data_IF_457422708987
#
_entry.id   IF_457422708987
#
_cell.length_a   1.000
_cell.length_b   1.000
_cell.length_c   1.000
_cell.angle_alpha   90.00
_cell.angle_beta   90.00
_cell.angle_gamma   90.00
#
_symmetry.space_group_name_H-M   'P 1'
#
loop_
_entity.id
_entity.type
_entity.pdbx_description
1 polymer ?
#
# COMPACT_ATOMS: atom_id res chain seq x y z
N UNK A 1 17.06 -0.49 -11.23
CA UNK A 1 17.54 0.44 -11.51
C UNK A 1 18.83 -0.64 -12.78
N UNK A 2 18.69 -0.60 -13.98
CA UNK A 2 19.74 -1.74 -14.40
C UNK A 2 21.52 -0.98 -14.31
N UNK A 3 21.55 0.29 -14.20
CA UNK A 3 22.86 0.53 -13.77
C UNK A 3 23.58 0.45 -12.32
N UNK A 4 22.56 0.70 -11.22
CA UNK A 4 23.18 0.22 -10.29
C UNK A 4 23.67 -1.24 -9.72
N UNK A 5 22.84 -2.47 -10.92
CA UNK A 5 23.21 -3.80 -11.10
C UNK A 5 24.50 -3.99 -12.01
N UNK A 6 24.88 -2.91 -12.59
CA UNK A 6 26.16 -3.43 -13.28
C UNK A 6 27.66 -2.54 -12.41
N UNK A 7 26.84 -1.56 -11.70
CA UNK A 7 28.04 -0.95 -10.80
C UNK A 7 28.33 -2.26 -9.98
N UNK A 8 27.36 -2.66 -9.42
CA UNK A 8 27.99 -3.55 -8.32
C UNK A 8 28.39 -4.97 -9.51
N UNK A 9 28.00 -5.59 -10.26
CA UNK A 9 28.35 -6.77 -11.06
C UNK A 9 30.08 -6.51 -11.47
N UNK A 10 30.68 -5.05 -12.11
CA UNK A 10 31.76 -4.52 -12.40
C UNK A 10 32.52 -4.65 -11.30
N UNK A 11 32.08 -4.15 -10.00
CA UNK A 11 33.33 -4.34 -8.61
C UNK A 11 32.99 -5.24 -8.60
N UNK A 12 32.55 -6.72 -8.38
CA UNK A 12 32.27 -7.39 -7.22
C UNK A 12 32.40 -8.75 -8.12
N UNK A 13 32.48 -9.06 -9.55
CA UNK A 13 32.58 -10.16 -10.28
C UNK A 13 33.91 -10.37 -10.95
N UNK A 14 34.30 -11.31 -11.84
CA UNK A 14 34.93 -11.20 -12.56
C UNK A 14 34.67 -11.61 -14.41
N UNK A 15 33.11 -10.94 -14.51
CA UNK A 15 32.59 -10.99 -15.91
C UNK A 15 32.83 -10.06 -17.15
N UNK A 16 32.79 -10.57 -18.06
CA UNK A 16 32.92 -9.47 -18.68
C UNK A 16 32.06 -8.55 -18.97
N UNK A 17 32.89 -7.23 -19.84
CA UNK A 17 31.98 -6.14 -20.03
C UNK A 17 30.15 -6.60 -20.99
N UNK A 18 30.50 -7.72 -22.21
CA UNK A 18 29.74 -7.80 -22.99
C UNK A 18 29.10 -8.76 -22.27
N UNK A 19 29.03 -9.41 -20.98
CA UNK A 19 28.17 -10.20 -20.13
C UNK A 19 27.04 -9.26 -18.96
N UNK A 20 27.62 -8.50 -18.51
CA UNK A 20 27.42 -7.38 -17.77
C UNK A 20 25.93 -6.49 -18.44
N UNK A 21 26.67 -5.96 -19.80
CA UNK A 21 25.90 -5.00 -20.86
C UNK A 21 24.89 -5.99 -20.97
N UNK A 22 25.21 -6.98 -21.74
CA UNK A 22 23.32 -8.08 -22.32
C UNK A 22 22.83 -8.17 -20.68
N UNK A 23 22.77 -8.54 -19.52
CA UNK A 23 22.25 -8.76 -18.47
C UNK A 23 21.59 -7.32 -17.84
N UNK A 24 22.33 -6.05 -17.96
CA UNK A 24 21.46 -4.61 -17.42
C UNK A 24 20.96 -3.67 -18.59
N UNK A 25 20.89 -5.42 -20.08
CA UNK A 25 19.98 -3.70 -20.88
C UNK A 25 20.84 -2.97 -21.24
N UNK A 26 22.33 -2.36 -21.32
CA UNK A 26 23.25 -1.47 -21.44
C UNK A 26 24.28 -1.94 -22.90
N UNK A 27 25.43 -0.79 -23.23
CA UNK A 27 25.83 -0.97 -24.06
C UNK A 27 27.22 -1.34 -23.11
N UNK A 28 28.08 -1.89 -23.91
CA UNK A 28 29.27 -2.40 -23.19
C UNK A 28 30.16 -1.53 -23.34
N UNK A 29 30.56 -0.38 -24.06
CA UNK A 29 30.81 0.77 -23.40
C UNK A 29 30.13 1.91 -22.27
N UNK A 30 28.77 1.93 -22.02
CA UNK A 30 28.30 2.47 -21.08
C UNK A 30 29.01 1.55 -19.49
N UNK A 31 29.16 0.45 -19.52
CA UNK A 31 29.70 -0.15 -18.59
C UNK A 31 31.49 -0.43 -18.40
N UNK A 32 31.88 -0.04 -19.44
CA UNK A 32 33.35 0.15 -19.52
C UNK A 32 33.37 1.75 -19.06
N UNK A 33 32.42 2.60 -19.64
CA UNK A 33 32.51 3.91 -18.45
C UNK A 33 32.15 3.85 -17.02
N UNK A 34 31.66 2.86 -16.72
CA UNK A 34 31.11 2.77 -15.27
C UNK A 34 32.33 2.24 -14.42
N UNK A 35 33.45 1.02 -15.15
CA UNK A 35 34.41 0.66 -14.22
C UNK A 35 35.71 1.43 -14.46
N UNK A 36 35.68 2.46 -15.70
CA UNK A 36 36.39 3.40 -15.56
C UNK A 36 36.15 4.63 -14.77
N UNK A 37 34.52 4.58 -13.78
CA UNK A 37 34.39 5.61 -13.37
C UNK A 37 33.57 6.57 -13.39
N UNK A 38 33.64 6.89 -15.01
CA UNK A 38 33.19 8.04 -15.32
C UNK A 38 31.77 8.15 -15.50
N UNK A 39 31.25 6.80 -15.86
CA UNK A 39 29.78 6.97 -15.73
C UNK A 39 29.07 6.16 -14.55
N UNK A 40 28.04 6.83 -13.98
CA UNK A 40 27.00 6.38 -12.78
C UNK A 40 27.84 6.99 -11.30
N UNK A 41 29.10 7.88 -11.01
CA UNK A 41 29.30 8.14 -10.31
C UNK A 41 28.10 8.60 -9.46
N UNK A 42 28.51 8.33 -8.42
CA UNK A 42 27.52 8.58 -6.98
C UNK A 42 26.22 7.58 -6.58
N UNK A 43 25.67 6.73 -7.78
CA UNK A 43 25.36 5.07 -8.07
C UNK A 43 26.11 4.61 -7.33
N UNK A 44 25.06 4.12 -5.86
CA UNK A 44 25.36 2.77 -5.20
C UNK A 44 25.25 1.25 -5.93
N UNK A 45 25.55 0.87 -5.08
CA UNK A 45 25.88 -0.36 -6.16
C UNK A 45 24.46 -1.32 -5.46
N UNK A 46 23.90 -2.10 -6.59
CA UNK A 46 22.98 -3.16 -6.22
C UNK A 46 22.92 -4.38 -6.35
N UNK A 47 23.30 -5.34 -5.22
CA UNK A 47 23.62 -6.67 -5.38
C UNK A 47 22.33 -7.21 -5.97
N UNK A 48 23.06 -8.48 -7.56
CA UNK A 48 21.38 -8.52 -8.04
C UNK A 48 21.62 -10.15 -7.39
N UNK A 49 22.13 -10.34 -6.55
CA UNK A 49 22.56 -12.34 -5.48
C UNK A 49 21.54 -11.86 -4.50
N UNK A 50 21.33 -10.74 -3.77
CA UNK A 50 20.51 -10.42 -2.60
C UNK A 50 19.29 -9.68 -2.98
N UNK A 51 19.17 -9.68 -4.00
CA UNK A 51 17.61 -8.93 -4.60
C UNK A 51 16.91 -10.20 -5.44
N UNK A 52 17.85 -11.16 -5.52
CA UNK A 52 17.13 -12.69 -6.03
C UNK A 52 17.81 -12.85 -7.64
N UNK A 53 17.52 -11.55 -8.41
CA UNK A 53 17.43 -12.04 -9.73
C UNK A 53 19.04 -12.72 -10.38
N UNK A 54 19.51 -12.91 -9.59
CA UNK A 54 21.12 -13.99 -9.79
C UNK A 54 20.89 -15.07 -8.54
N UNK A 55 21.76 -15.96 -9.05
CA UNK A 55 21.99 -17.00 -8.11
C UNK A 55 24.07 -17.36 -7.97
N UNK A 56 24.33 -17.29 -6.86
CA UNK A 56 25.74 -17.74 -7.28
C UNK A 56 26.57 -18.47 -8.02
N UNK A 57 25.47 -19.23 -8.17
CA UNK A 57 26.35 -20.63 -8.83
C UNK A 57 26.46 -20.10 -10.74
N UNK A 58 25.24 -19.29 -11.08
CA UNK A 58 25.20 -18.92 -12.03
C UNK A 58 26.23 -17.43 -12.56
N UNK A 59 26.24 -17.23 -11.63
CA UNK A 59 27.50 -16.02 -11.78
C UNK A 59 28.91 -16.78 -11.68
N UNK A 60 29.59 -17.50 -11.09
CA UNK A 60 30.53 -18.65 -11.18
C UNK A 60 30.40 -19.45 -12.63
N UNK A 61 29.60 -19.84 -13.10
CA UNK A 61 29.13 -20.35 -14.38
C UNK A 61 29.71 -19.64 -15.31
N UNK A 62 29.43 -17.80 -15.19
CA UNK A 62 30.02 -17.22 -16.31
C UNK A 62 31.03 -16.54 -16.26
N UNK A 63 31.35 -16.70 -14.66
CA UNK A 63 32.93 -16.16 -15.03
C UNK A 63 33.78 -17.29 -15.04
N UNK A 64 33.60 -18.48 -15.37
CA UNK A 64 34.38 -19.78 -15.69
C UNK A 64 34.10 -19.30 -17.25
N UNK A 65 33.07 -18.60 -18.45
CA UNK A 65 33.34 -19.11 -19.45
C UNK A 65 32.64 -17.71 -20.01
N UNK A 66 33.28 -16.83 -20.75
CA UNK A 66 33.16 -15.44 -21.66
C UNK A 66 31.62 -15.19 -22.34
N UNK A 67 31.89 -16.95 -22.97
CA UNK A 67 30.47 -17.01 -24.19
C UNK A 67 28.97 -16.88 -23.39
N UNK A 68 29.29 -17.67 -22.02
CA UNK A 68 27.98 -17.62 -21.48
C UNK A 68 27.37 -16.50 -21.09
N UNK A 69 25.87 -16.50 -21.02
CA UNK A 69 25.32 -15.30 -20.68
C UNK A 69 24.30 -15.11 -19.31
N UNK A 70 24.03 -14.81 -18.73
CA UNK A 70 23.78 -14.45 -17.13
C UNK A 70 22.06 -14.75 -17.52
N UNK A 71 21.24 -15.46 -17.15
CA UNK A 71 20.29 -15.65 -17.24
C UNK A 71 19.27 -15.07 -15.80
N UNK A 72 18.40 -14.25 -15.82
CA UNK A 72 17.50 -13.71 -14.99
C UNK A 72 16.85 -15.23 -14.34
N UNK A 73 17.05 -15.68 -12.90
CA UNK A 73 16.34 -16.52 -12.04
C UNK A 73 14.97 -16.63 -12.26
N UNK A 74 14.15 -17.82 -12.37
CA UNK A 74 12.79 -17.11 -12.16
C UNK A 74 12.19 -17.15 -10.86
N UNK A 75 11.31 -16.10 -10.60
CA UNK A 75 10.87 -15.78 -9.45
C UNK A 75 10.02 -17.27 -8.80
N UNK A 76 10.54 -17.54 -8.02
CA UNK A 76 9.79 -18.85 -7.42
C UNK A 76 8.77 -18.23 -6.35
N UNK A 77 8.95 -16.87 -6.44
CA UNK A 77 7.59 -16.82 -5.27
C UNK A 77 7.14 -15.45 -5.92
N UNK A 78 5.70 -15.31 -6.74
CA UNK A 78 5.32 -14.08 -7.11
C UNK A 78 5.19 -13.01 -6.26
N UNK A 79 5.60 -12.04 -6.79
CA UNK A 79 5.89 -10.36 -6.39
C UNK A 79 4.23 -10.30 -5.27
N UNK A 80 4.57 -9.87 -4.22
CA UNK A 80 3.47 -9.51 -3.45
C UNK A 80 3.24 -8.56 -3.85
N UNK A 81 2.10 -8.28 -4.49
CA UNK A 81 1.44 -7.25 -4.67
C UNK A 81 1.57 -6.43 -3.76
N UNK A 82 2.25 -4.79 -3.75
CA UNK A 82 2.56 -4.23 -2.67
C UNK A 82 1.54 -3.89 -1.98
N UNK A 83 1.03 -4.09 -0.70
CA UNK A 83 -0.56 -3.77 -0.60
C UNK A 83 -0.86 -2.02 -0.15
N UNK A 84 -2.04 -1.82 -1.74
CA UNK A 84 -2.29 -0.19 -1.39
C UNK A 84 -2.41 -0.02 -0.26
N UNK A 85 -1.68 1.52 -0.27
CA UNK A 85 -1.34 2.19 0.79
C UNK A 85 -2.72 2.81 1.47
N UNK A 86 -2.57 3.12 2.46
CA UNK A 86 -3.92 4.36 2.79
C UNK A 86 -4.29 5.28 1.63
N UNK A 87 -5.98 4.81 1.60
CA UNK A 87 -6.47 5.59 0.15
C UNK A 87 -6.04 6.73 0.67
N UNK A 88 -6.07 7.65 -0.05
CA UNK A 88 -6.18 9.32 -0.16
C UNK A 88 -7.58 9.68 -0.42
N UNK A 89 -7.98 10.19 0.93
CA UNK A 89 -9.37 11.21 0.98
C UNK A 89 -9.67 12.32 0.21
N UNK A 90 -9.61 13.15 -0.76
CA UNK A 90 -9.82 14.34 -1.83
C UNK A 90 -10.43 15.26 -0.29
N UNK A 91 -9.42 16.49 -0.32
CA UNK A 91 -9.56 17.34 0.39
C UNK A 91 -11.60 18.36 0.43
N UNK A 92 -12.19 17.86 -0.63
CA UNK A 92 -13.20 18.47 -0.81
C UNK A 92 -14.34 17.30 -0.21
N UNK A 93 -13.93 15.61 -0.13
CA UNK A 93 -14.71 14.77 0.67
C UNK A 93 -14.10 14.51 2.33
N UNK A 94 -13.28 15.30 2.65
CA UNK A 94 -13.01 15.73 4.09
C UNK A 94 -14.37 16.14 5.18
N UNK A 95 -14.82 17.15 4.68
CA UNK A 95 -15.69 17.58 5.80
C UNK A 95 -16.91 16.35 6.00
N UNK A 96 -17.00 15.12 5.01
CA UNK A 96 -18.54 14.60 4.89
C UNK A 96 -17.43 13.09 5.62
N UNK A 97 -16.52 13.41 6.27
CA UNK A 97 -15.44 11.95 7.25
C UNK A 97 -16.58 12.01 8.51
N UNK A 98 -16.50 12.50 9.36
CA UNK A 98 -17.66 12.64 10.94
C UNK A 98 -18.67 11.99 10.54
N UNK A 99 -19.37 12.53 9.08
CA UNK A 99 -20.92 11.68 8.88
C UNK A 99 -20.56 9.85 8.96
N UNK A 100 -19.55 9.64 7.88
CA UNK A 100 -18.80 8.37 7.61
C UNK A 100 -18.71 7.35 8.75
N UNK A 101 -18.45 8.20 9.34
CA UNK A 101 -17.38 7.63 10.91
C UNK A 101 -18.93 7.46 11.53
N UNK A 102 -19.45 8.76 11.78
CA UNK A 102 -21.02 8.28 12.86
C UNK A 102 -21.51 7.00 11.77
N UNK A 103 -21.88 6.67 11.18
CA UNK A 103 -22.22 5.99 10.38
C UNK A 103 -21.81 4.41 10.63
N UNK A 104 -20.83 4.37 10.24
CA UNK A 104 -19.76 3.17 10.88
C UNK A 104 -20.10 2.59 12.23
N UNK A 105 -19.78 3.93 13.28
CA UNK A 105 -20.05 3.72 14.77
C UNK A 105 -21.77 2.68 14.89
N UNK A 106 -22.53 3.43 14.15
CA UNK A 106 -23.98 3.14 14.44
C UNK A 106 -24.22 1.65 13.83
N UNK A 107 -23.87 1.59 12.79
CA UNK A 107 -24.56 0.09 11.86
C UNK A 107 -23.75 -0.76 11.78
N UNK A 108 -22.48 -0.84 11.85
CA UNK A 108 -21.10 -1.66 12.13
C UNK A 108 -20.25 -1.64 13.34
N UNK A 109 -21.14 -1.55 14.82
CA UNK A 109 -20.03 -1.07 15.98
C UNK A 109 -18.95 -2.68 16.20
N UNK A 110 -18.97 -3.43 15.37
CA UNK A 110 -18.38 -4.84 15.30
C UNK A 110 -16.63 -4.51 14.95
N UNK A 111 -17.07 -3.27 13.88
CA UNK A 111 -15.41 -2.48 13.35
C UNK A 111 -14.61 -1.79 14.20
N UNK A 112 -13.43 -2.36 14.37
CA UNK A 112 -12.28 -1.88 14.99
C UNK A 112 -12.26 -0.66 14.76
N UNK A 113 -11.21 0.57 15.02
CA UNK A 113 -11.19 1.34 14.82
C UNK A 113 -10.30 1.84 14.00
N UNK A 114 -9.06 0.50 13.76
CA UNK A 114 -8.04 0.64 12.84
C UNK A 114 -8.74 0.46 11.44
N UNK A 115 -10.09 -0.49 11.37
CA UNK A 115 -10.62 -0.56 10.29
C UNK A 115 -11.29 0.35 9.65
N UNK A 116 -11.72 1.44 11.01
CA UNK A 116 -12.36 2.50 10.54
C UNK A 116 -11.06 3.45 9.67
N UNK A 117 -10.10 3.55 10.60
CA UNK A 117 -9.29 4.32 10.10
C UNK A 117 -8.84 4.47 8.70
N UNK A 118 -8.84 2.73 8.16
CA UNK A 118 -8.16 2.30 6.79
C UNK A 118 -9.31 2.47 5.55
N UNK A 119 -10.51 2.32 6.39
CA UNK A 119 -11.36 2.48 5.46
C UNK A 119 -11.99 4.11 4.66
N UNK A 120 -11.46 4.90 5.79
CA UNK A 120 -12.53 6.60 5.64
C UNK A 120 -10.62 7.55 5.57
N UNK A 121 -9.33 6.57 5.48
CA UNK A 121 -8.47 7.51 5.49
C UNK A 121 -8.46 8.38 6.54
N UNK A 122 -8.35 8.07 7.27
CA UNK A 122 -8.65 9.29 8.91
C UNK A 122 -7.81 8.46 10.38
N UNK A 123 -7.96 9.34 11.38
CA UNK A 123 -6.66 8.86 12.36
C UNK A 123 -7.98 8.53 13.67
N UNK A 124 -7.20 7.61 14.40
CA UNK A 124 -7.93 6.94 15.78
C UNK A 124 -8.61 8.39 16.31
N UNK A 125 -7.84 9.34 16.05
CA UNK A 125 -7.52 10.23 17.35
C UNK A 125 -9.14 11.37 16.44
N UNK A 126 -9.18 10.83 15.40
CA UNK A 126 -10.58 11.75 14.72
C UNK A 126 -11.96 10.88 15.10
N UNK A 127 -11.57 9.09 14.87
CA UNK A 127 -12.44 8.32 15.32
C UNK A 127 -12.97 8.72 16.79
N UNK A 128 -12.24 8.69 17.87
CA UNK A 128 -12.91 9.04 18.78
C UNK A 128 -13.71 10.21 19.49
N UNK A 129 -12.73 11.26 18.33
CA UNK A 129 -13.76 12.76 18.62
C UNK A 129 -15.03 12.50 18.32
N UNK A 130 -15.05 11.60 17.16
CA UNK A 130 -16.69 11.12 16.83
C UNK A 130 -17.37 10.68 17.58
N UNK A 131 -16.65 9.66 18.15
CA UNK A 131 -17.23 8.33 19.08
C UNK A 131 -18.02 9.40 19.92
N UNK A 132 -16.97 10.08 20.79
CA UNK A 132 -17.20 10.88 22.17
C UNK A 132 -18.04 12.47 22.23
N UNK A 133 -18.40 12.31 21.05
CA UNK A 133 -18.93 13.65 20.62
C UNK A 133 -18.32 15.17 21.32
N UNK A 134 -16.85 14.68 20.91
CA UNK A 134 -16.16 16.00 21.23
C UNK A 134 -15.18 16.64 20.07
N UNK A 135 -16.02 15.76 18.61
CA UNK A 135 -15.32 16.83 17.77
C UNK A 135 -16.16 18.21 17.16
N UNK A 136 -15.22 19.30 16.66
CA UNK A 136 -15.88 20.50 16.67
C UNK A 136 -17.18 20.88 15.81
N UNK A 137 -17.42 19.48 14.79
CA UNK A 137 -18.30 19.51 13.97
C UNK A 137 -19.56 19.26 14.66
N UNK A 138 -19.46 18.16 15.97
CA UNK A 138 -20.14 17.19 16.06
C UNK A 138 -21.66 17.72 16.34
N UNK A 139 -22.53 18.59 16.32
CA UNK A 139 -23.58 19.19 16.28
C UNK A 139 -23.80 19.00 15.12
N UNK A 140 -23.56 18.77 14.12
CA UNK A 140 -23.96 18.88 12.91
C UNK A 140 -23.80 17.82 11.99
N UNK A 141 -23.03 16.47 13.02
CA UNK A 141 -22.89 15.54 12.40
C UNK A 141 -24.02 14.32 11.87
N UNK A 142 -24.47 14.00 10.89
CA UNK A 142 -25.58 12.92 10.65
C UNK A 142 -24.78 11.64 9.91
N UNK A 143 -25.04 11.18 10.70
CA UNK A 143 -24.66 9.45 9.96
C UNK A 143 -25.29 9.12 8.40
N UNK A 144 -24.21 9.35 7.45
CA UNK A 144 -24.23 9.16 6.09
C UNK A 144 -23.47 7.62 6.03
N UNK A 145 -23.70 7.14 5.10
CA UNK A 145 -22.76 5.43 4.12
C UNK A 145 -22.10 6.00 3.38
N UNK A 146 -20.52 5.88 3.73
CA UNK A 146 -19.33 5.94 3.42
C UNK A 146 -19.52 5.45 1.37
N UNK A 147 -19.85 4.40 1.97
CA UNK A 147 -20.11 4.44 0.61
C UNK A 147 -20.71 5.11 -0.94
N UNK A 148 -21.77 5.45 -0.64
CA UNK A 148 -23.01 6.53 -1.21
C UNK A 148 -22.06 8.25 -0.55
N UNK A 149 -21.14 8.32 -0.14
CA UNK A 149 -20.30 9.63 -0.33
C UNK A 149 -19.18 9.13 -0.70
N UNK A 150 -18.66 7.92 -1.55
CA UNK A 150 -17.79 7.59 -1.92
C UNK A 150 -16.13 7.68 -1.46
N UNK A 151 -16.39 7.38 -0.52
CA UNK A 151 -15.10 7.55 0.37
C UNK A 151 -15.05 6.01 0.70
N UNK A 152 -15.14 5.25 0.79
CA UNK A 152 -14.90 3.55 0.43
C UNK A 152 -15.71 3.03 -0.87
N UNK A 153 -15.57 1.32 -1.32
CA UNK A 153 -16.34 0.69 -1.93
C UNK A 153 -17.18 -0.22 -1.35
N UNK A 154 -17.93 -0.56 -1.56
CA UNK A 154 -19.04 -2.36 -1.16
C UNK A 154 -17.91 -2.84 -1.27
N UNK A 155 -17.34 -3.28 -1.89
CA UNK A 155 -16.28 -4.25 -1.88
C UNK A 155 -15.49 -4.59 -0.37
N UNK A 156 -14.36 -2.63 0.05
CA UNK A 156 -13.82 -2.75 0.90
C UNK A 156 -14.41 -2.70 2.53
N UNK A 157 -15.76 -2.57 1.81
CA UNK A 157 -16.52 -2.46 3.20
C UNK A 157 -16.95 -4.01 3.57
N UNK A 158 -17.27 -4.71 2.88
CA UNK A 158 -17.59 -6.29 2.75
C UNK A 158 -16.23 -6.95 3.49
N UNK A 159 -15.61 -6.78 2.73
CA UNK A 159 -14.07 -6.85 3.01
C UNK A 159 -13.02 -6.86 4.69
N UNK A 160 -13.62 -5.74 4.76
CA UNK A 160 -13.00 -5.66 6.50
C UNK A 160 -14.32 -5.94 7.63
N UNK A 161 -15.00 -5.69 7.16
CA UNK A 161 -16.99 -6.75 8.08
C UNK A 161 -16.14 -8.67 7.90
N UNK A 162 -15.57 -8.88 6.86
CA UNK A 162 -15.06 -10.25 6.62
C UNK A 162 -14.27 -10.70 7.41
N UNK A 163 -13.03 -9.57 7.03
CA UNK A 163 -11.79 -9.61 8.51
C UNK A 163 -12.27 -9.60 9.65
N UNK A 164 -13.06 -8.92 10.61
CA UNK A 164 -13.40 -8.55 11.44
C UNK A 164 -13.87 -9.86 11.83
N UNK A 165 -14.98 -10.19 11.42
CA UNK A 165 -16.01 -11.62 11.43
C UNK A 165 -15.01 -13.05 11.52
N UNK A 166 -13.79 -12.88 10.97
CA UNK A 166 -12.81 -14.35 11.24
C UNK A 166 -12.15 -14.45 12.67
N UNK A 167 -11.22 -12.49 12.52
CA UNK A 167 -10.22 -12.38 13.96
C UNK A 167 -10.88 -11.56 15.04
N UNK A 168 -12.39 -12.04 14.90
CA UNK A 168 -13.33 -11.77 16.16
C UNK A 168 -12.94 -12.27 17.30
N UNK A 169 -12.35 -11.88 18.92
CA UNK A 169 -12.35 -13.05 19.89
C UNK A 169 -13.60 -13.57 19.97
N UNK A 170 -14.26 -14.86 20.04
CA UNK A 170 -15.73 -14.80 20.81
C UNK A 170 -15.78 -14.29 21.96
N UNK A 171 -15.10 -14.12 23.28
CA UNK A 171 -15.49 -13.30 24.28
C UNK A 171 -15.30 -11.89 24.50
N UNK A 172 -14.89 -10.83 22.81
CA UNK A 172 -15.08 -9.76 22.99
C UNK A 172 -16.09 -9.13 22.76
N UNK A 173 -16.53 -8.49 23.57
CA UNK A 173 -18.11 -7.40 23.64
C UNK A 173 -18.00 -6.42 22.47
N UNK A 174 -18.74 -6.45 21.89
CA UNK A 174 -19.00 -5.54 20.63
C UNK A 174 -19.47 -4.42 21.93
N UNK A 175 -18.70 -3.17 21.02
CA UNK A 175 -19.41 -1.94 21.56
C UNK A 175 -20.97 -1.79 21.13
N UNK A 176 -21.66 -0.77 22.07
CA UNK A 176 -23.11 -0.86 22.06
C UNK A 176 -23.21 0.64 20.63
N UNK A 177 -24.23 0.27 19.63
CA UNK A 177 -23.89 1.14 18.48
C UNK A 177 -24.61 2.41 19.08
N UNK A 178 -23.89 3.20 18.28
CA UNK A 178 -24.01 5.30 18.92
C UNK A 178 -25.09 5.44 18.37
N UNK A 179 -25.85 5.91 19.98
CA UNK A 179 -27.17 6.48 19.75
C UNK A 179 -26.92 7.64 18.80
N UNK A 180 -27.67 7.97 18.16
CA UNK A 180 -28.23 9.45 16.96
C UNK A 180 -29.70 9.99 17.77
N UNK A 181 -30.09 10.56 18.46
CA UNK A 181 -31.17 11.57 18.60
C UNK A 181 -31.92 11.44 16.84
N UNK A 182 -33.18 10.80 16.63
CA UNK A 182 -33.63 10.28 15.81
C UNK A 182 -34.82 11.39 15.82
N UNK A 183 -34.11 12.63 15.69
CA UNK A 183 -34.99 14.02 15.77
C UNK A 183 -35.02 14.83 14.31
N UNK A 184 -36.43 14.46 13.57
CA UNK A 184 -36.72 15.41 12.22
C UNK A 184 -36.55 14.69 11.00
N UNK A 185 -37.42 13.57 10.80
CA UNK A 185 -37.83 13.23 9.65
C UNK A 185 -38.78 14.78 9.82
N UNK A 186 -38.21 15.99 8.92
CA UNK A 186 -39.14 16.96 8.49
C UNK A 186 -39.87 16.15 7.07
N UNK A 187 -41.12 15.59 7.40
CA UNK A 187 -41.72 15.17 6.54
C UNK A 187 -41.60 15.92 5.21
N UNK A 188 -41.33 15.77 4.00
CA UNK A 188 -41.69 15.80 2.74
C UNK A 188 -42.92 16.18 2.66
N UNK A 189 -43.49 17.45 2.93
CA UNK A 189 -44.63 18.11 2.66
C UNK A 189 -44.81 18.37 1.29
N UNK A 190 -45.53 17.15 0.96
CA UNK A 190 -46.03 17.18 -0.49
C UNK A 190 -47.44 18.09 -0.87
N UNK A 191 -46.92 19.49 -0.85
CA UNK A 191 -48.24 20.03 -0.86
C UNK A 191 -48.13 20.87 -2.35
N UNK A 192 -49.19 20.24 -2.96
CA UNK A 192 -49.66 20.43 -4.17
C UNK A 192 -48.65 21.19 -5.08
#
# INVERSE_FOLDING_TARGET
MPKATAVWLVENTALTFDQIAEFCSLHPLEVQGIADGDVATGIVGQDPIKNGQLTPEEVTRCERNPAARLKLREPTVPLMRRTKGPRYTPVAKRQERPDAIAFLLKNHPELDDAQVCKLLGTTKQTVNAVRNRTHWNSPNIKPRDPVLLGLCTQTDLNRELAIRRLNRDPNEQIPEPMQFDEDDDHGYNDDY
#
